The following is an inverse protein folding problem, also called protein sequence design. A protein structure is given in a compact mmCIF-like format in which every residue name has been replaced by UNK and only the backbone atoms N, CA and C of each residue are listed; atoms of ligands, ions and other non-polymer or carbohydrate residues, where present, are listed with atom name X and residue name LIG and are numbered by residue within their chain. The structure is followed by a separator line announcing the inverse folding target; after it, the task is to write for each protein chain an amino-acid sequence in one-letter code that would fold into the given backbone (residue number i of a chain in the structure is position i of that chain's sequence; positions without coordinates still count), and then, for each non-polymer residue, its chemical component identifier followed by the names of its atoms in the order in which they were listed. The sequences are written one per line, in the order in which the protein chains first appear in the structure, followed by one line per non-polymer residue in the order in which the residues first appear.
data_IF_360183005704
#
_entry.id   IF_360183005704
#
_cell.length_a   1.000
_cell.length_b   1.000
_cell.length_c   1.000
_cell.angle_alpha   90.00
_cell.angle_beta   90.00
_cell.angle_gamma   90.00
#
_symmetry.space_group_name_H-M   'P 1'
#
loop_
_entity.id
_entity.type
_entity.pdbx_description
1 polymer ?
#
# COMPACT_ATOMS: atom_id res chain seq x y z
N UNK A 1 -32.85 1.66 21.00
CA UNK A 1 -31.79 2.68 21.65
C UNK A 1 -30.92 2.98 20.08
N UNK A 2 -31.19 4.48 20.21
CA UNK A 2 -30.87 5.12 18.86
C UNK A 2 -29.74 6.12 18.81
N UNK A 3 -28.72 6.44 19.52
CA UNK A 3 -28.10 7.48 19.55
C UNK A 3 -26.50 6.93 18.95
N UNK A 4 -26.27 6.25 17.94
CA UNK A 4 -24.74 6.34 16.84
C UNK A 4 -24.49 7.35 15.69
N UNK A 5 -25.90 8.44 15.14
CA UNK A 5 -25.22 8.56 13.88
C UNK A 5 -25.68 9.84 13.86
N UNK A 6 -24.60 10.78 14.40
CA UNK A 6 -24.62 12.11 14.12
C UNK A 6 -23.49 12.68 14.37
N UNK A 7 -22.41 12.45 13.92
CA UNK A 7 -20.91 12.48 13.77
C UNK A 7 -20.30 12.14 12.79
N UNK A 8 -20.88 11.26 11.77
CA UNK A 8 -20.43 11.23 10.33
C UNK A 8 -20.86 12.48 9.29
N UNK A 9 -21.66 13.16 9.56
CA UNK A 9 -22.31 13.72 8.64
C UNK A 9 -21.43 15.08 8.43
N UNK A 10 -20.48 15.29 9.51
CA UNK A 10 -20.03 16.43 9.67
C UNK A 10 -18.25 16.28 9.34
N UNK A 11 -18.07 15.39 9.01
CA UNK A 11 -16.92 15.28 8.70
C UNK A 11 -16.12 14.72 6.89
N UNK A 12 -17.26 14.47 6.79
CA UNK A 12 -17.55 13.95 5.27
C UNK A 12 -17.01 15.36 4.23
N UNK A 13 -16.78 16.87 4.92
CA UNK A 13 -16.44 17.88 3.77
C UNK A 13 -14.68 18.09 3.80
N UNK A 14 -13.71 17.42 4.09
CA UNK A 14 -12.69 18.03 4.21
C UNK A 14 -11.52 17.42 4.05
N UNK A 15 -11.81 15.65 3.54
CA UNK A 15 -11.11 14.79 3.03
C UNK A 15 -10.96 14.11 1.69
N UNK A 16 -10.60 15.33 0.19
CA UNK A 16 -11.17 14.04 -0.86
C UNK A 16 -9.37 14.13 -1.09
N UNK A 17 -8.99 12.97 -1.37
CA UNK A 17 -7.96 12.16 -2.07
C UNK A 17 -7.33 11.16 -2.23
N UNK A 18 -7.33 10.43 -3.29
CA UNK A 18 -6.35 9.30 -3.74
C UNK A 18 -5.44 9.10 -5.18
N UNK A 19 -4.67 8.24 -5.53
CA UNK A 19 -4.04 7.13 -5.80
C UNK A 19 -2.90 7.45 -6.04
N UNK A 20 -2.01 6.19 -5.69
CA UNK A 20 -1.74 5.21 -5.87
C UNK A 20 0.14 4.95 -6.41
N UNK A 21 0.58 4.52 -5.88
CA UNK A 21 1.58 3.40 -6.21
C UNK A 21 2.85 3.29 -4.62
N UNK A 22 2.07 2.54 -3.83
CA UNK A 22 3.35 1.82 -2.71
C UNK A 22 4.22 1.54 -3.02
N UNK A 23 5.34 1.67 -3.74
CA UNK A 23 7.08 1.55 -3.46
C UNK A 23 6.37 1.34 -2.18
N UNK A 24 7.51 -0.09 -1.84
CA UNK A 24 7.99 -0.60 -0.66
C UNK A 24 8.52 0.54 0.51
N UNK A 25 8.16 0.65 1.74
CA UNK A 25 9.09 2.04 2.16
C UNK A 25 10.43 2.34 2.19
N UNK A 26 11.35 1.49 1.89
CA UNK A 26 12.33 1.12 1.60
C UNK A 26 13.01 1.98 -0.17
N UNK A 27 11.44 2.11 -1.34
CA UNK A 27 12.38 2.65 -2.63
C UNK A 27 11.82 4.13 -2.45
N UNK A 28 11.09 4.68 -1.25
CA UNK A 28 11.18 6.00 -1.11
C UNK A 28 12.40 7.28 -1.24
N UNK A 29 13.75 6.43 -1.24
CA UNK A 29 14.85 6.53 -1.14
C UNK A 29 15.81 7.27 -1.97
N UNK A 30 15.12 7.61 -3.77
CA UNK A 30 15.83 7.77 -4.90
C UNK A 30 14.69 8.26 -5.62
N UNK A 31 13.93 9.13 -5.59
CA UNK A 31 13.73 9.79 -7.01
C UNK A 31 13.49 11.29 -6.37
N UNK A 32 14.61 11.53 -6.48
CA UNK A 32 15.83 12.83 -7.18
C UNK A 32 15.67 12.87 -8.59
N UNK A 33 13.99 13.11 -8.57
CA UNK A 33 13.89 13.67 -10.33
C UNK A 33 13.98 15.21 -9.85
N UNK A 34 15.35 15.84 -10.52
CA UNK A 34 14.98 17.37 -10.61
C UNK A 34 14.57 17.57 -12.35
N UNK A 35 12.88 17.57 -11.48
CA UNK A 35 12.72 18.18 -12.80
C UNK A 35 12.71 20.30 -12.79
N UNK A 36 12.87 20.78 -13.96
CA UNK A 36 13.10 21.97 -13.51
C UNK A 36 11.77 22.33 -13.87
N UNK A 37 10.94 22.40 -12.73
CA UNK A 37 9.92 23.18 -13.23
C UNK A 37 9.60 24.26 -11.64
N UNK A 38 10.23 25.55 -12.33
CA UNK A 38 9.81 26.41 -11.76
C UNK A 38 8.23 26.74 -11.27
N UNK A 39 7.94 26.37 -10.12
CA UNK A 39 6.25 26.80 -9.71
C UNK A 39 5.71 28.34 -10.49
N UNK A 40 5.10 27.85 -11.58
CA UNK A 40 3.88 29.55 -11.79
C UNK A 40 3.46 30.08 -10.60
N UNK A 41 3.73 30.88 -9.27
CA UNK A 41 2.81 30.85 -8.23
C UNK A 41 1.82 31.56 -8.97
N UNK A 42 0.53 30.80 -7.55
CA UNK A 42 0.03 32.08 -7.11
C UNK A 42 0.67 33.38 -6.30
N UNK A 43 0.51 34.45 -6.72
CA UNK A 43 1.28 35.41 -6.63
C UNK A 43 1.30 35.85 -4.81
N UNK A 44 0.98 34.88 -3.98
CA UNK A 44 1.50 35.17 -2.49
C UNK A 44 2.18 33.52 -2.31
N UNK A 45 1.64 32.78 -3.08
CA UNK A 45 2.50 31.37 -2.61
C UNK A 45 3.86 30.95 -3.50
N UNK A 46 4.86 32.32 -3.45
CA UNK A 46 6.07 31.84 -4.57
C UNK A 46 6.96 30.82 -4.04
N UNK A 47 7.20 30.34 -2.51
CA UNK A 47 7.85 29.82 -2.05
C UNK A 47 8.12 28.65 -1.08
N UNK A 48 6.38 27.87 -1.70
CA UNK A 48 6.14 26.64 -0.66
C UNK A 48 6.12 25.65 -2.14
N UNK A 49 6.72 24.93 -2.13
CA UNK A 49 6.68 23.75 -3.13
C UNK A 49 5.83 23.03 -3.09
N UNK A 50 4.94 23.25 -3.78
CA UNK A 50 3.38 22.31 -3.78
C UNK A 50 3.02 21.93 -5.03
N UNK A 51 2.90 21.05 -5.11
CA UNK A 51 2.47 20.66 -6.61
C UNK A 51 0.78 19.94 -6.32
N UNK A 52 -0.26 20.78 -7.28
CA UNK A 52 -1.42 20.07 -7.34
C UNK A 52 -1.90 19.66 -8.39
N UNK A 53 -2.31 18.71 -8.61
CA UNK A 53 -3.09 17.77 -9.90
C UNK A 53 -4.25 17.59 -9.81
N UNK A 54 -4.92 17.98 -10.54
CA UNK A 54 -6.90 17.52 -10.68
C UNK A 54 -7.31 16.92 -12.06
N UNK A 55 -7.92 15.86 -11.70
CA UNK A 55 -8.37 15.33 -13.26
C UNK A 55 -9.56 14.94 -13.25
N UNK A 56 -10.18 14.45 -14.26
CA UNK A 56 -11.80 13.97 -14.44
C UNK A 56 -11.18 12.79 -15.29
N UNK A 57 -11.96 11.54 -15.02
CA UNK A 57 -11.77 10.71 -16.03
C UNK A 57 -13.76 9.88 -16.31
N UNK A 58 -13.65 9.12 -17.13
CA UNK A 58 -14.55 8.45 -17.63
C UNK A 58 -14.44 7.32 -18.02
N UNK A 59 -15.39 6.14 -17.94
CA UNK A 59 -15.11 4.85 -18.18
C UNK A 59 -16.37 3.72 -18.30
N UNK A 60 -16.00 2.61 -18.08
CA UNK A 60 -17.17 0.99 -18.42
C UNK A 60 -16.16 0.20 -17.31
N UNK A 61 -17.09 -0.29 -16.49
CA UNK A 61 -16.84 -1.29 -15.05
C UNK A 61 -18.02 -2.83 -15.88
N UNK A 62 -17.28 -3.85 -16.31
CA UNK A 62 -17.83 -5.03 -16.39
C UNK A 62 -18.69 -5.50 -15.07
N UNK A 63 -17.92 -5.08 -13.93
CA UNK A 63 -18.91 -5.65 -12.59
C UNK A 63 -18.21 -4.81 -11.86
N UNK A 64 -19.36 -3.96 -11.94
CA UNK A 64 -19.16 -2.75 -10.60
C UNK A 64 -19.91 -3.27 -9.76
N UNK A 65 -20.88 -4.13 -9.44
CA UNK A 65 -20.91 -5.15 -7.82
C UNK A 65 -20.16 -5.60 -7.50
N UNK A 66 -19.17 -6.15 -7.90
CA UNK A 66 -17.80 -7.00 -7.80
C UNK A 66 -18.59 -8.19 -6.61
N UNK A 67 -19.51 -8.98 -8.01
CA UNK A 67 -20.53 -10.36 -7.83
C UNK A 67 -20.11 -11.12 -8.96
N UNK A 68 -20.41 -12.71 -8.62
CA UNK A 68 -20.22 -13.64 -9.79
C UNK A 68 -20.87 -13.30 -10.93
N UNK A 69 -21.96 -12.70 -10.39
CA UNK A 69 -22.64 -12.24 -11.51
C UNK A 69 -23.33 -10.59 -11.45
N UNK A 70 -21.93 -10.00 -11.68
CA UNK A 70 -22.05 -8.65 -11.63
C UNK A 70 -22.54 -7.88 -12.51
N UNK A 71 -23.03 -6.60 -12.39
CA UNK A 71 -24.06 -5.46 -13.16
C UNK A 71 -22.31 -4.67 -13.46
N UNK A 72 -22.22 -4.71 -14.90
CA UNK A 72 -21.75 -3.69 -15.33
C UNK A 72 -22.29 -2.04 -15.54
N UNK A 73 -21.53 -1.29 -15.11
CA UNK A 73 -21.70 -0.15 -15.59
C UNK A 73 -20.64 1.23 -15.98
N UNK A 74 -21.03 2.25 -16.77
CA UNK A 74 -20.66 3.74 -17.09
C UNK A 74 -20.34 4.77 -15.59
N UNK A 75 -19.20 5.22 -15.39
CA UNK A 75 -18.89 5.99 -14.80
C UNK A 75 -17.92 7.12 -14.88
N UNK A 76 -18.11 7.95 -14.23
CA UNK A 76 -17.33 9.22 -14.59
C UNK A 76 -16.50 9.05 -12.66
N UNK A 77 -15.03 9.65 -12.90
CA UNK A 77 -14.19 9.56 -11.92
C UNK A 77 -13.68 10.87 -11.93
N UNK A 78 -13.53 11.94 -10.57
CA UNK A 78 -12.84 12.87 -10.21
C UNK A 78 -12.01 12.81 -9.04
N UNK A 79 -10.05 13.11 -9.30
CA UNK A 79 -9.45 12.89 -8.59
C UNK A 79 -8.71 14.06 -8.65
N UNK A 80 -7.82 14.45 -7.68
CA UNK A 80 -7.07 15.31 -7.08
C UNK A 80 -6.00 14.79 -6.31
N UNK A 81 -4.77 15.10 -6.53
CA UNK A 81 -3.45 14.45 -6.01
C UNK A 81 -2.45 16.23 -5.63
N UNK A 82 -2.20 16.10 -3.97
CA UNK A 82 -1.59 17.19 -3.55
C UNK A 82 -0.03 16.77 -3.15
N UNK A 83 0.75 17.03 -3.37
CA UNK A 83 2.27 16.87 -3.04
C UNK A 83 3.15 18.37 -2.69
N UNK A 84 3.41 18.38 -1.66
CA UNK A 84 3.97 18.92 -0.88
C UNK A 84 6.01 18.13 -0.29
N UNK A 85 6.75 18.70 -1.14
CA UNK A 85 8.11 18.35 -0.82
C UNK A 85 9.06 19.18 -0.16
N UNK A 86 9.55 19.18 0.93
CA UNK A 86 10.62 19.63 1.67
C UNK A 86 12.04 19.43 1.93
N UNK A 87 13.18 18.70 0.62
CA UNK A 87 13.84 18.26 0.64
C UNK A 87 15.53 18.88 1.79
N UNK A 88 14.83 19.53 2.91
CA UNK A 88 15.86 20.57 3.56
C UNK A 88 16.76 18.99 4.60
N UNK A 89 18.11 19.48 5.05
CA UNK A 89 18.79 19.41 5.77
C UNK A 89 18.66 20.37 7.01
N UNK A 90 18.95 18.96 8.26
CA UNK A 90 18.70 17.98 8.97
C UNK A 90 17.35 17.53 8.52
N UNK A 91 16.43 17.76 8.23
CA UNK A 91 15.18 17.28 8.42
C UNK A 91 14.45 17.60 6.73
N UNK A 92 13.99 16.32 6.65
CA UNK A 92 12.84 16.10 5.25
C UNK A 92 11.62 15.92 5.31
N UNK A 93 10.85 16.76 5.02
CA UNK A 93 9.84 16.35 4.82
C UNK A 93 8.59 15.94 3.91
N UNK A 94 7.91 15.32 3.78
CA UNK A 94 7.20 14.99 2.59
C UNK A 94 5.57 14.49 2.71
N UNK A 95 4.60 15.09 1.88
CA UNK A 95 3.18 15.08 2.20
C UNK A 95 2.78 14.42 0.62
N UNK A 96 1.99 13.73 0.90
CA UNK A 96 1.20 13.25 -0.63
C UNK A 96 -0.36 13.25 0.10
N UNK A 97 -1.25 14.07 -0.74
CA UNK A 97 -2.62 13.36 -0.44
C UNK A 97 -2.99 13.59 -1.92
N UNK A 98 -4.27 12.27 -1.77
CA UNK A 98 -4.93 12.13 -3.32
C UNK A 98 -6.18 11.63 -3.17
N UNK A 99 -7.61 12.32 -3.61
CA UNK A 99 -8.56 12.36 -3.48
C UNK A 99 -9.39 11.25 -4.78
N UNK A 100 -10.15 10.46 -5.11
CA UNK A 100 -10.84 10.23 -5.95
C UNK A 100 -12.72 10.03 -5.20
N UNK A 101 -13.54 10.74 -6.51
CA UNK A 101 -14.94 10.65 -6.23
C UNK A 101 -15.02 9.58 -7.65
N UNK A 102 -15.74 8.49 -7.42
CA UNK A 102 -15.95 7.77 -8.79
C UNK A 102 -17.81 7.98 -8.82
N UNK A 103 -18.66 7.82 -9.41
CA UNK A 103 -20.01 8.01 -9.90
C UNK A 103 -20.53 6.55 -11.01
N UNK A 104 -21.10 5.88 -10.22
CA UNK A 104 -21.61 4.99 -11.31
C UNK A 104 -23.25 5.47 -11.94
N UNK A 105 -23.54 4.92 -13.21
CA UNK A 105 -24.65 4.99 -13.59
C UNK A 105 -26.07 4.44 -13.48
N UNK A 106 -25.18 2.87 -13.90
CA UNK A 106 -26.16 2.13 -14.01
C UNK A 106 -26.52 0.97 -12.64
N UNK A 107 -25.95 1.25 -11.77
CA UNK A 107 -25.88 0.27 -10.51
C UNK A 107 -25.78 2.07 -9.28
N UNK A 108 -26.41 1.49 -8.07
CA UNK A 108 -26.54 2.34 -7.06
C UNK A 108 -25.33 2.11 -6.36
N UNK A 109 -24.06 3.08 -6.70
CA UNK A 109 -23.05 2.75 -5.97
C UNK A 109 -21.84 3.90 -6.47
N UNK A 110 -21.36 4.64 -5.21
CA UNK A 110 -20.45 5.83 -5.65
C UNK A 110 -18.94 4.93 -4.92
N UNK A 111 -17.83 5.32 -5.20
CA UNK A 111 -17.06 5.29 -5.01
C UNK A 111 -16.08 6.15 -4.47
N UNK A 112 -15.67 6.60 -2.84
CA UNK A 112 -15.10 7.74 -2.35
C UNK A 112 -13.88 7.01 -1.89
N UNK A 113 -12.61 7.19 -2.82
CA UNK A 113 -11.27 6.76 -2.10
C UNK A 113 -10.38 8.10 -1.58
N UNK A 114 -9.85 7.53 -0.57
CA UNK A 114 -8.62 8.50 -0.12
C UNK A 114 -7.53 8.26 0.59
N UNK A 115 -6.52 9.17 0.46
CA UNK A 115 -5.60 8.59 1.04
C UNK A 115 -4.69 9.64 1.69
N UNK A 116 -3.69 9.68 2.74
CA UNK A 116 -2.62 10.78 2.73
C UNK A 116 -1.42 9.92 3.45
N UNK A 117 -0.22 10.40 2.67
CA UNK A 117 0.80 9.95 2.88
C UNK A 117 1.54 11.04 4.12
N UNK A 118 2.29 11.06 5.37
CA UNK A 118 3.30 12.09 5.63
C UNK A 118 4.41 11.14 6.04
N UNK A 119 5.79 11.96 5.12
CA UNK A 119 7.25 11.02 5.85
C UNK A 119 8.15 12.23 6.21
N UNK A 120 8.90 12.03 7.33
CA UNK A 120 9.82 12.69 7.82
C UNK A 120 10.96 11.90 7.91
N UNK A 121 12.08 12.45 7.52
CA UNK A 121 13.08 12.15 8.24
C UNK A 121 13.89 13.05 8.61
N UNK A 122 14.73 12.86 10.05
CA UNK A 122 15.49 13.86 10.78
C UNK A 122 16.81 13.23 11.32
N UNK A 123 17.79 13.80 10.96
CA UNK A 123 19.70 13.48 11.32
C UNK A 123 19.77 14.28 12.16
N UNK A 124 19.90 13.95 13.29
CA UNK A 124 20.02 14.23 14.59
C UNK A 124 21.39 14.49 15.05
N UNK A 125 22.02 13.26 14.31
CA UNK A 125 23.83 13.46 14.34
C UNK A 125 24.45 12.51 13.32
N UNK A 126 25.54 12.45 12.56
CA UNK A 126 25.85 11.85 11.63
C UNK A 126 25.84 9.96 11.90
N UNK A 127 25.49 9.93 13.18
CA UNK A 127 25.47 8.68 13.77
C UNK A 127 23.94 8.20 13.99
N UNK A 128 23.02 9.08 13.99
CA UNK A 128 21.65 8.61 14.77
C UNK A 128 20.76 9.56 13.75
N UNK A 129 19.95 8.91 13.46
CA UNK A 129 18.57 9.41 12.25
C UNK A 129 16.94 8.68 12.68
N UNK A 130 16.06 9.87 12.21
CA UNK A 130 14.66 9.36 13.10
C UNK A 130 14.18 8.88 11.23
N UNK A 131 13.17 8.48 11.31
CA UNK A 131 12.05 8.19 10.32
C UNK A 131 10.74 8.17 10.83
N UNK A 132 9.85 8.99 10.16
CA UNK A 132 8.40 8.27 10.20
C UNK A 132 7.80 8.47 9.07
N UNK A 133 6.72 7.73 8.94
CA UNK A 133 5.70 7.49 7.94
C UNK A 133 4.80 7.41 8.57
N UNK A 134 3.30 8.23 8.62
CA UNK A 134 1.89 8.24 8.92
C UNK A 134 1.28 7.87 6.95
N UNK A 135 -0.01 7.29 7.06
CA UNK A 135 -0.33 6.97 6.20
C UNK A 135 -1.76 6.74 6.92
N UNK A 136 -2.76 7.18 6.03
CA UNK A 136 -4.07 6.78 6.06
C UNK A 136 -4.88 6.89 5.28
N UNK A 137 -5.72 5.80 4.85
CA UNK A 137 -6.80 5.89 4.07
C UNK A 137 -8.19 5.81 3.89
N UNK A 138 -8.98 6.25 3.46
CA UNK A 138 -10.29 5.77 3.22
C UNK A 138 -10.65 4.94 2.08
N UNK A 139 -10.81 3.66 1.65
CA UNK A 139 -11.10 3.18 0.76
C UNK A 139 -12.88 2.45 0.66
N UNK A 140 -13.36 2.46 -0.75
CA UNK A 140 -14.38 2.01 -1.02
C UNK A 140 -14.20 -0.12 -1.63
N UNK A 141 -13.34 -0.14 -2.06
CA UNK A 141 -13.15 -1.39 -2.77
C UNK A 141 -11.76 -2.15 -2.35
N UNK A 142 -11.64 -3.30 -2.16
CA UNK A 142 -10.41 -4.09 -2.14
C UNK A 142 -9.14 -3.39 -3.09
N UNK A 143 -8.02 -3.52 -2.07
CA UNK A 143 -6.74 -3.14 -3.25
C UNK A 143 -5.69 -4.19 -3.28
N UNK A 144 -5.57 -4.92 -4.59
CA UNK A 144 -4.41 -5.98 -4.40
C UNK A 144 -3.35 -5.68 -4.89
N UNK A 145 -3.01 -4.20 -5.36
CA UNK A 145 -1.87 -3.94 -5.61
C UNK A 145 -0.99 -3.21 -4.42
N UNK A 146 -1.59 -3.10 -3.33
CA UNK A 146 -0.51 -2.62 -2.44
C UNK A 146 -0.42 -3.83 -0.92
N UNK A 147 0.91 -3.92 -0.29
CA UNK A 147 0.54 -4.54 0.20
C UNK A 147 0.63 -4.50 2.19
N UNK A 148 -0.16 -3.55 1.81
CA UNK A 148 -0.60 -2.72 2.87
C UNK A 148 -2.65 -2.37 2.58
N UNK A 149 -2.84 -2.80 3.91
CA UNK A 149 -4.88 -2.36 3.79
C UNK A 149 -5.34 -3.94 3.45
N UNK A 150 -6.46 -4.13 3.92
CA UNK A 150 -7.49 -4.90 3.45
C UNK A 150 -7.39 -5.18 1.82
N UNK A 151 -7.27 -6.74 1.81
CA UNK A 151 -7.15 -7.30 0.08
C UNK A 151 -8.51 -7.56 -0.35
N UNK A 152 -8.75 -8.50 0.29
CA UNK A 152 -9.89 -9.89 0.08
C UNK A 152 -11.74 -8.86 0.48
N UNK A 153 -11.75 -7.75 0.89
CA UNK A 153 -13.06 -7.45 1.88
C UNK A 153 -14.10 -6.19 1.12
N UNK A 154 -14.72 -6.74 0.62
CA UNK A 154 -15.33 -5.57 -0.67
C UNK A 154 -16.45 -4.58 0.72
N UNK A 155 -15.86 -3.50 1.12
CA UNK A 155 -16.65 -2.41 2.19
C UNK A 155 -16.07 -1.64 2.32
N UNK A 156 -16.90 -0.41 2.36
CA UNK A 156 -16.29 0.65 2.83
C UNK A 156 -15.17 0.55 3.92
N UNK A 157 -14.21 1.14 3.90
CA UNK A 157 -13.19 1.06 5.30
C UNK A 157 -12.46 1.87 5.38
N UNK A 158 -11.49 2.31 6.31
CA UNK A 158 -10.73 3.15 6.85
C UNK A 158 -9.51 2.40 7.24
N UNK A 159 -8.26 2.54 7.39
CA UNK A 159 -6.84 2.38 7.48
C UNK A 159 -6.02 3.32 7.76
N UNK A 160 -5.24 2.99 8.67
CA UNK A 160 -3.98 3.99 8.69
C UNK A 160 -2.44 2.89 8.98
N UNK A 161 -1.61 2.79 8.65
CA UNK A 161 -0.33 2.08 9.12
C UNK A 161 1.02 3.44 8.88
N UNK A 162 1.03 3.37 10.08
CA UNK A 162 2.10 4.45 10.66
C UNK A 162 3.54 3.27 11.28
N UNK A 163 4.71 4.01 10.65
CA UNK A 163 5.70 3.64 10.73
C UNK A 163 6.95 4.23 11.27
N UNK A 164 7.54 4.07 12.14
CA UNK A 164 8.72 4.87 13.23
C UNK A 164 9.83 4.18 13.22
N UNK A 165 11.31 4.38 12.91
CA UNK A 165 12.46 4.15 13.29
C UNK A 165 13.36 4.64 13.22
N UNK A 166 14.42 4.15 14.04
CA UNK A 166 15.37 5.55 14.93
C UNK A 166 16.71 4.03 14.36
N UNK A 167 17.76 5.04 13.41
CA UNK A 167 18.87 4.14 13.22
C UNK A 167 20.11 4.67 13.70
N UNK A 168 20.44 3.78 14.62
CA UNK A 168 22.32 4.58 15.29
C UNK A 168 23.44 3.67 14.32
N UNK A 169 24.45 4.16 13.95
CA UNK A 169 25.64 3.73 13.64
C UNK A 169 26.63 3.58 14.94
N UNK A 170 26.66 2.28 15.02
CA UNK A 170 27.73 2.41 16.13
C UNK A 170 29.17 2.59 15.94
N UNK A 171 29.21 1.48 14.67
CA UNK A 171 30.42 1.60 14.01
C UNK A 171 30.52 2.32 12.35
N UNK A 172 31.07 2.55 11.63
CA UNK A 172 31.19 2.80 9.91
C UNK A 172 30.52 2.03 9.38
N UNK A 173 30.04 1.02 9.79
CA UNK A 173 30.05 -1.20 9.43
C UNK A 173 29.06 -1.80 10.32
N UNK A 174 28.65 -0.84 11.32
CA UNK A 174 27.52 -1.56 12.05
C UNK A 174 26.65 -0.76 12.28
N UNK A 175 25.03 -1.07 12.25
CA UNK A 175 24.06 -0.11 12.90
C UNK A 175 22.66 -1.26 13.06
N UNK A 176 22.09 -0.45 14.47
CA UNK A 176 21.38 -0.80 14.62
C UNK A 176 19.76 -0.14 14.64
N UNK A 177 18.78 -0.93 13.93
CA UNK A 177 17.27 0.12 13.52
C UNK A 177 16.12 -0.66 14.47
N UNK A 178 16.37 0.41 15.62
CA UNK A 178 14.65 -0.02 15.92
C UNK A 178 13.26 0.39 15.23
N UNK A 179 12.68 -0.36 15.26
CA UNK A 179 11.20 0.08 14.34
C UNK A 179 9.75 -0.27 15.55
N UNK A 180 9.17 0.48 15.04
CA UNK A 180 7.87 0.27 15.73
C UNK A 180 6.71 0.75 14.40
N UNK A 181 5.82 -0.06 14.02
CA UNK A 181 4.92 -0.14 13.33
C UNK A 181 3.32 -0.15 13.78
N UNK A 182 2.15 0.78 13.48
CA UNK A 182 1.06 0.61 14.01
C UNK A 182 0.24 1.18 12.97
N UNK A 183 -0.91 -0.38 13.24
CA UNK A 183 -1.76 -0.57 11.76
C UNK A 183 -3.44 -0.47 12.42
N UNK A 184 -4.17 0.26 11.78
CA UNK A 184 -5.67 0.13 12.58
C UNK A 184 -6.45 0.09 10.91
N UNK A 185 -7.05 -1.26 10.97
CA UNK A 185 -8.25 -1.16 10.14
C UNK A 185 -9.94 -1.21 10.93
N UNK A 186 -10.67 -0.50 10.67
CA UNK A 186 -11.73 -0.21 10.84
C UNK A 186 -12.88 -0.17 9.49
N UNK A 187 -14.41 -1.20 9.27
CA UNK A 187 -14.75 -1.52 8.27
C UNK A 187 -16.40 -0.69 8.72
N UNK A 188 -16.79 -0.05 7.78
CA UNK A 188 -17.90 0.75 7.77
C UNK A 188 -19.13 0.03 7.98
N UNK A 189 -19.01 -1.61 7.18
CA UNK A 189 -20.25 -2.16 7.58
C UNK A 189 -19.94 -3.32 8.48
N UNK A 190 -20.94 -3.40 10.02
CA UNK A 190 -20.56 -3.70 11.42
C UNK A 190 -20.75 -5.47 11.45
N UNK A 191 -21.08 -5.97 9.85
CA UNK A 191 -21.04 -7.31 10.35
C UNK A 191 -19.46 -8.04 9.80
N UNK A 192 -18.57 -6.98 9.11
CA UNK A 192 -17.16 -7.04 8.75
C UNK A 192 -16.92 -6.55 9.74
N UNK A 193 -17.06 -5.81 10.56
CA UNK A 193 -16.38 -4.81 11.59
C UNK A 193 -16.29 -6.15 12.45
N UNK A 194 -17.31 -6.69 12.67
CA UNK A 194 -17.25 -7.38 13.99
C UNK A 194 -16.40 -8.39 13.96
N UNK A 195 -15.73 -9.35 13.00
CA UNK A 195 -14.61 -10.20 13.01
C UNK A 195 -13.35 -9.42 11.95
N UNK A 196 -13.61 -8.50 11.69
CA UNK A 196 -12.16 -7.77 11.36
C UNK A 196 -11.84 -6.09 11.51
N UNK A 197 -12.37 -5.98 12.04
CA UNK A 197 -11.64 -4.33 12.83
C UNK A 197 -10.84 -4.50 14.32
N UNK A 198 -9.36 -4.47 13.73
CA UNK A 198 -8.59 -4.53 14.38
C UNK A 198 -7.45 -3.84 15.00
N UNK A 199 -6.54 -3.76 15.82
CA UNK A 199 -5.31 -3.27 15.61
C UNK A 199 -4.27 -4.11 15.80
N UNK A 200 -2.90 -3.53 14.90
CA UNK A 200 -1.52 -4.43 14.69
C UNK A 200 -0.57 -3.29 15.39
N UNK A 201 0.14 -3.89 15.85
CA UNK A 201 1.82 -3.48 16.70
C UNK A 201 2.81 -3.96 16.44
N UNK A 202 3.66 -3.77 15.98
CA UNK A 202 4.49 -4.76 15.35
C UNK A 202 6.11 -3.65 16.16
N UNK A 203 6.93 -4.20 16.47
CA UNK A 203 8.58 -3.70 17.26
C UNK A 203 9.05 -4.92 16.63
N UNK A 204 10.71 -3.92 16.37
CA UNK A 204 11.62 -4.71 15.14
C UNK A 204 12.82 -3.86 15.75
N UNK A 205 13.39 -4.73 16.09
CA UNK A 205 15.04 -4.65 16.27
C UNK A 205 16.10 -5.67 15.07
N UNK A 206 16.51 -4.53 14.48
CA UNK A 206 17.27 -5.09 13.40
C UNK A 206 19.16 -4.67 13.68
N UNK A 207 20.03 -5.59 13.25
CA UNK A 207 21.52 -5.81 13.19
C UNK A 207 21.96 -5.45 11.78
N UNK A 208 22.26 -4.23 11.44
CA UNK A 208 22.78 -4.28 9.78
C UNK A 208 24.71 -4.28 10.00
N UNK A 209 25.24 -5.39 9.65
CA UNK A 209 26.38 -5.47 9.27
C UNK A 209 26.84 -5.28 7.83
N UNK A 210 27.51 -4.11 7.25
CA UNK A 210 28.16 -3.76 6.29
C UNK A 210 29.62 -4.11 5.85
N UNK A 211 29.64 -5.48 5.41
CA UNK A 211 31.24 -5.64 4.90
C UNK A 211 31.51 -4.86 3.66
N UNK A 212 30.77 -4.68 2.97
CA UNK A 212 31.18 -3.52 1.61
C UNK A 212 30.33 -2.93 1.68
N UNK A 213 30.70 -1.47 0.97
CA UNK A 213 30.07 -0.39 1.03
C UNK A 213 28.78 -1.08 -0.36
N UNK A 214 28.29 -2.01 -0.50
CA UNK A 214 27.54 -2.48 -1.30
C UNK A 214 26.34 -3.57 -1.06
N UNK A 215 26.89 -4.13 0.16
CA UNK A 215 26.16 -5.08 0.83
C UNK A 215 26.13 -5.46 2.33
N UNK A 216 24.76 -5.05 2.73
CA UNK A 216 24.45 -4.94 4.01
C UNK A 216 23.59 -6.47 4.20
N UNK A 217 24.04 -7.17 5.34
CA UNK A 217 23.95 -8.31 6.34
C UNK A 217 22.97 -7.93 7.10
N UNK A 218 21.83 -8.75 7.65
CA UNK A 218 20.81 -8.12 8.00
C UNK A 218 20.30 -9.15 9.35
N UNK A 219 20.45 -9.48 10.62
CA UNK A 219 19.63 -10.12 11.33
C UNK A 219 18.66 -9.35 11.97
N UNK A 220 17.75 -9.67 12.04
CA UNK A 220 16.13 -9.08 12.82
C UNK A 220 15.71 -9.81 13.69
N UNK A 221 14.62 -9.36 14.56
CA UNK A 221 13.75 -10.01 15.32
C UNK A 221 12.71 -9.11 14.98
N UNK A 222 11.32 -9.64 15.38
CA UNK A 222 10.48 -8.75 15.30
C UNK A 222 8.97 -9.20 16.35
N UNK A 223 8.52 -8.80 16.76
CA UNK A 223 7.01 -8.63 17.77
C UNK A 223 6.28 -8.14 17.31
N UNK A 224 4.88 -8.73 17.29
CA UNK A 224 3.54 -8.44 16.33
C UNK A 224 2.40 -8.92 17.50
N UNK A 225 1.54 -8.09 18.00
CA UNK A 225 0.56 -7.99 18.39
C UNK A 225 -0.78 -7.64 17.51
N UNK A 226 -1.55 -8.60 17.26
CA UNK A 226 -2.69 -8.51 17.18
C UNK A 226 -4.56 -8.19 17.49
N UNK A 227 -5.02 -7.65 17.18
CA UNK A 227 -6.09 -7.37 18.46
C UNK A 227 -7.26 -7.19 18.14
N UNK A 228 -8.05 -7.37 17.66
CA UNK A 228 -9.39 -7.66 17.38
C UNK A 228 -10.46 -6.74 18.30
N UNK A 229 -10.67 -6.02 17.95
CA UNK A 229 -12.08 -5.24 18.57
C UNK A 229 -12.85 -6.29 19.06
N UNK A 230 -13.38 -6.92 18.53
CA UNK A 230 -14.76 -8.10 19.08
C UNK A 230 -14.82 -9.38 18.92
N UNK A 231 -13.65 -10.10 17.51
CA UNK A 231 -13.94 -11.30 17.30
C UNK A 231 -12.39 -11.85 18.59
N UNK A 232 -12.71 -13.38 18.92
CA UNK A 232 -11.56 -13.62 19.71
C UNK A 232 -10.35 -14.03 19.04
N UNK A 233 -10.22 -13.60 18.12
CA UNK A 233 -8.90 -14.22 17.49
C UNK A 233 -7.36 -13.22 17.67
N UNK A 234 -7.81 -12.95 18.83
CA UNK A 234 -6.34 -12.26 19.50
C UNK A 234 -4.72 -13.36 19.47
N UNK A 235 -3.80 -12.35 18.72
CA UNK A 235 -2.73 -13.35 18.09
C UNK A 235 -1.15 -12.48 18.67
N UNK A 236 -0.46 -13.03 18.70
CA UNK A 236 0.95 -12.86 19.34
C UNK A 236 2.13 -13.35 18.08
N UNK A 237 2.94 -12.77 17.59
CA UNK A 237 3.81 -13.57 16.68
C UNK A 237 5.15 -13.06 16.72
N UNK A 238 6.26 -13.80 16.79
CA UNK A 238 7.43 -13.68 16.89
C UNK A 238 8.54 -14.16 15.19
N UNK A 239 9.30 -12.66 15.07
CA UNK A 239 9.18 -13.65 13.65
C UNK A 239 11.38 -13.48 14.24
N UNK A 240 12.27 -14.26 13.52
CA UNK A 240 13.54 -14.57 13.67
C UNK A 240 14.13 -14.23 12.04
N UNK A 241 14.46 -13.13 11.69
CA UNK A 241 14.65 -13.27 10.20
C UNK A 241 16.33 -12.74 9.94
N UNK A 242 17.16 -13.39 8.54
CA UNK A 242 18.16 -12.93 8.27
C UNK A 242 18.29 -12.62 7.18
N UNK A 243 18.46 -11.85 6.49
CA UNK A 243 18.66 -11.07 5.12
C UNK A 243 19.59 -10.45 4.89
N UNK A 244 19.62 -9.88 3.81
CA UNK A 244 20.53 -8.82 2.48
C UNK A 244 19.72 -7.80 2.13
N UNK A 245 20.56 -6.82 1.91
CA UNK A 245 20.46 -5.38 1.15
C UNK A 245 21.65 -5.55 0.42
N UNK A 246 21.49 -5.94 -0.99
CA UNK A 246 22.85 -5.88 -1.67
C UNK A 246 22.49 -5.04 -3.44
N UNK A 247 23.71 -4.20 -3.77
CA UNK A 247 23.26 -3.38 -4.41
C UNK A 247 24.11 -4.34 -5.72
N UNK A 248 23.80 -5.19 -6.56
CA UNK A 248 23.72 -5.85 -7.60
C UNK A 248 25.23 -4.97 -8.77
N UNK A 249 24.20 -3.77 -9.32
CA UNK A 249 24.84 -3.21 -9.72
C UNK A 249 24.19 -1.32 -9.78
N UNK A 250 24.44 -0.41 -10.42
CA UNK A 250 24.17 0.99 -9.98
C UNK A 250 22.87 0.93 -10.27
N UNK A 251 22.17 0.05 -11.27
CA UNK A 251 20.68 -0.13 -11.42
C UNK A 251 19.97 -0.89 -10.92
N UNK A 252 20.20 -2.18 -10.48
CA UNK A 252 20.25 -3.55 -9.56
C UNK A 252 20.17 -3.98 -7.91
N UNK A 253 19.20 -3.35 -7.28
CA UNK A 253 19.30 -3.53 -6.06
C UNK A 253 18.47 -5.06 -5.40
N UNK A 254 18.72 -5.96 -4.47
CA UNK A 254 18.05 -6.44 -4.18
C UNK A 254 17.86 -6.46 -2.34
N UNK A 255 16.50 -6.57 -2.27
CA UNK A 255 16.29 -6.98 -0.22
C UNK A 255 15.95 -8.25 -0.26
N UNK A 256 16.72 -9.14 1.02
CA UNK A 256 15.61 -10.40 0.98
C UNK A 256 15.22 -10.49 2.26
N UNK A 257 14.79 -10.94 3.20
CA UNK A 257 14.72 -11.58 4.30
C UNK A 257 14.15 -13.36 4.57
N UNK A 258 14.91 -13.81 5.05
CA UNK A 258 13.91 -15.71 5.11
C UNK A 258 14.25 -15.37 6.74
N UNK A 259 13.23 -16.25 7.25
CA UNK A 259 13.57 -17.17 8.42
C UNK A 259 11.87 -17.76 9.20
N UNK A 260 11.59 -17.89 10.22
CA UNK A 260 10.87 -18.42 10.69
C UNK A 260 9.92 -17.16 11.82
N UNK A 261 8.71 -17.62 11.66
CA UNK A 261 7.57 -16.89 11.91
C UNK A 261 6.93 -17.77 12.95
N UNK A 262 6.90 -17.32 14.27
CA UNK A 262 5.56 -18.29 15.52
C UNK A 262 4.58 -17.05 15.86
N UNK A 263 3.48 -17.65 15.58
CA UNK A 263 2.30 -17.34 15.67
C UNK A 263 1.57 -18.39 16.97
N UNK A 264 1.01 -17.50 17.90
CA UNK A 264 0.36 -18.16 19.36
C UNK A 264 -0.94 -17.17 18.92
N UNK A 265 -1.89 -18.09 18.69
CA UNK A 265 -3.32 -17.34 18.85
C UNK A 265 -4.35 -17.52 20.56
N UNK A 266 -4.97 -16.52 21.06
CA UNK A 266 -5.44 -16.56 22.06
C UNK A 266 -5.73 -17.96 22.71
N UNK A 267 -6.71 -18.71 21.81
CA UNK A 267 -7.46 -19.95 22.13
C UNK A 267 -6.98 -21.17 21.44
N UNK A 268 -5.90 -21.05 20.70
CA UNK A 268 -5.59 -22.33 19.34
C UNK A 268 -3.91 -22.61 19.56
N UNK A 269 -3.46 -21.87 20.41
CA UNK A 269 -2.06 -22.42 21.04
C UNK A 269 -0.90 -21.95 20.02
N UNK A 270 0.52 -22.48 19.95
CA UNK A 270 1.30 -21.75 18.78
C UNK A 270 1.49 -22.83 17.56
N UNK A 271 1.24 -21.97 16.33
CA UNK A 271 1.94 -22.31 15.38
C UNK A 271 3.23 -21.71 14.23
N UNK A 272 3.88 -22.23 13.87
CA UNK A 272 5.32 -21.68 12.96
C UNK A 272 5.06 -22.01 11.29
N UNK A 273 5.72 -20.85 11.10
CA UNK A 273 5.74 -20.68 9.52
C UNK A 273 6.72 -20.18 8.88
N UNK A 274 7.37 -20.92 8.04
CA UNK A 274 8.53 -19.66 7.20
C UNK A 274 8.21 -18.52 7.04
N UNK A 275 9.00 -18.10 7.12
CA UNK A 275 9.06 -16.63 6.52
C UNK A 275 9.53 -15.88 5.51
N UNK A 276 8.80 -15.00 4.07
CA UNK A 276 10.12 -14.89 3.25
C UNK A 276 9.43 -13.27 2.96
N UNK A 277 10.53 -12.26 2.90
CA UNK A 277 9.90 -11.46 1.97
C UNK A 277 11.21 -10.54 1.39
N UNK A 278 10.41 -10.24 -0.46
CA UNK A 278 12.01 -10.12 -1.17
C UNK A 278 11.03 -8.82 -1.96
N UNK A 279 12.58 -7.62 -2.41
CA UNK A 279 12.21 -6.81 -3.07
C UNK A 279 13.62 -6.72 -3.91
N UNK A 280 13.17 -6.55 -5.29
CA UNK A 280 13.90 -6.55 -6.74
C UNK A 280 13.54 -5.34 -7.16
N UNK A 281 14.07 -4.22 -7.10
CA UNK A 281 14.25 -3.18 -8.17
C UNK A 281 15.29 -2.74 -9.23
N UNK A 282 15.06 -2.65 -10.16
CA UNK A 282 15.86 -2.04 -11.22
C UNK A 282 15.22 -0.76 -11.73
N UNK A 283 16.42 0.54 -11.98
CA UNK A 283 16.30 1.82 -12.42
C UNK A 283 17.20 1.83 -13.58
N UNK A 284 16.75 2.62 -14.54
CA UNK A 284 17.30 2.79 -15.83
C UNK A 284 16.78 4.28 -16.09
N UNK A 285 17.68 4.82 -17.20
CA UNK A 285 17.11 6.25 -17.41
C UNK A 285 15.87 6.26 -17.94
N UNK A 286 15.28 5.36 -18.47
CA UNK A 286 13.60 5.36 -19.75
C UNK A 286 12.73 4.40 -18.96
N UNK A 287 13.33 3.30 -17.91
CA UNK A 287 12.61 1.98 -17.34
C UNK A 287 12.90 1.81 -15.91
N UNK A 288 11.51 1.61 -15.17
CA UNK A 288 12.40 0.87 -13.68
C UNK A 288 11.38 -0.29 -13.36
N UNK A 289 11.67 -0.94 -12.64
CA UNK A 289 10.95 -2.47 -12.67
C UNK A 289 11.07 -2.51 -11.43
N UNK A 290 9.89 -2.99 -10.41
CA UNK A 290 10.04 -3.07 -9.16
C UNK A 290 9.00 -4.57 -9.19
N UNK A 291 10.04 -5.58 -8.26
CA UNK A 291 9.22 -6.81 -8.40
C UNK A 291 9.44 -7.43 -6.55
N UNK A 292 8.17 -7.16 -5.75
CA UNK A 292 8.12 -7.74 -4.40
C UNK A 292 7.24 -9.15 -4.45
N UNK A 293 7.85 -9.98 -3.35
CA UNK A 293 7.08 -10.88 -2.95
C UNK A 293 7.40 -11.55 -1.65
N UNK A 294 6.63 -11.65 -0.94
CA UNK A 294 6.12 -12.35 0.61
C UNK A 294 5.56 -13.47 0.82
N UNK A 295 5.93 -14.24 1.83
CA UNK A 295 5.38 -15.36 2.37
C UNK A 295 5.24 -15.38 4.38
N UNK A 296 4.14 -15.33 4.82
CA UNK A 296 3.97 -15.77 5.94
C UNK A 296 2.55 -15.58 6.28
N UNK A 297 2.15 -15.46 8.04
CA UNK A 297 1.36 -15.22 8.42
C UNK A 297 0.55 -14.09 8.24
N UNK A 298 -0.58 -14.15 7.85
CA UNK A 298 -1.56 -12.52 7.92
C UNK A 298 -3.22 -13.05 8.51
N UNK A 299 -3.51 -11.87 8.49
CA UNK A 299 -5.11 -11.86 9.49
C UNK A 299 -5.79 -12.21 8.45
N UNK A 300 -6.81 -13.37 9.02
CA UNK A 300 -7.61 -13.72 7.90
C UNK A 300 -8.62 -12.92 7.60
N UNK A 301 -9.13 -13.13 6.20
CA UNK A 301 -10.05 -11.97 6.22
C UNK A 301 -11.48 -12.56 5.58
N UNK A 302 -11.66 -13.47 6.18
CA UNK A 302 -12.72 -14.53 6.31
C UNK A 302 -13.43 -14.87 7.90
N UNK A 303 -14.30 -14.53 7.97
CA UNK A 303 -15.00 -15.44 9.30
C UNK A 303 -14.89 -16.54 9.30
N UNK A 304 -15.03 -17.05 11.02
CA UNK A 304 -14.61 -18.59 10.78
C UNK A 304 -13.21 -19.31 10.60
N UNK A 305 -12.30 -18.25 10.39
CA UNK A 305 -10.57 -18.87 10.19
C UNK A 305 -10.25 -18.17 11.14
N UNK A 306 -9.04 -18.58 11.73
CA UNK A 306 -8.02 -18.26 12.54
C UNK A 306 -6.56 -17.89 12.14
N UNK A 307 -6.60 -18.80 11.26
CA UNK A 307 -5.06 -18.32 10.61
C UNK A 307 -5.07 -18.51 9.18
N UNK A 308 -4.17 -17.18 8.55
CA UNK A 308 -3.99 -17.39 7.16
C UNK A 308 -2.75 -17.44 6.65
N UNK A 309 -2.15 -18.59 5.80
CA UNK A 309 -0.45 -17.94 5.13
C UNK A 309 -0.77 -17.25 3.96
N UNK A 310 -0.65 -16.43 3.50
CA UNK A 310 -0.73 -15.74 2.05
C UNK A 310 0.85 -15.45 1.70
N UNK A 311 1.01 -15.82 0.27
CA UNK A 311 2.27 -15.73 -0.45
C UNK A 311 1.36 -14.65 -1.78
N UNK A 312 2.44 -13.67 -1.04
CA UNK A 312 2.19 -12.33 -2.14
C UNK A 312 3.55 -12.44 -3.19
N UNK A 313 2.88 -11.66 -4.73
CA UNK A 313 4.08 -11.41 -5.70
C UNK A 313 3.52 -10.41 -6.64
N UNK A 314 4.19 -9.42 -6.71
CA UNK A 314 3.48 -8.19 -7.58
C UNK A 314 5.38 -7.83 -8.37
N UNK A 315 4.66 -7.14 -9.78
CA UNK A 315 5.79 -6.70 -10.87
C UNK A 315 5.27 -5.68 -11.05
N UNK A 316 5.66 -4.70 -11.24
CA UNK A 316 5.40 -2.85 -12.08
C UNK A 316 6.28 -2.69 -13.26
N UNK A 317 5.95 -2.69 -13.64
CA UNK A 317 6.97 -2.06 -14.89
C UNK A 317 6.81 -0.60 -15.68
N UNK A 318 7.41 0.38 -15.10
CA UNK A 318 7.35 1.84 -15.64
C UNK A 318 8.03 2.03 -17.08
N UNK A 319 7.87 2.56 -18.02
CA UNK A 319 8.69 2.52 -19.52
C UNK A 319 8.09 3.70 -19.82
N UNK A 320 9.62 4.72 -19.86
CA UNK A 320 9.34 6.09 -20.77
C UNK A 320 9.65 5.47 -22.39
N UNK A 321 8.47 5.19 -23.10
CA UNK A 321 8.18 5.28 -24.51
C UNK A 321 9.32 6.05 -25.36
N UNK A 322 8.59 7.47 -24.44
CA UNK A 322 9.04 8.72 -25.74
C UNK A 322 9.18 9.58 -24.33
N UNK A 323 9.77 11.09 -24.15
CA UNK A 323 10.05 12.05 -23.41
C UNK A 323 8.62 12.31 -23.29
N UNK A 324 7.32 12.10 -24.13
CA UNK A 324 6.02 12.53 -23.58
C UNK A 324 5.22 11.67 -23.13
N UNK A 325 5.57 10.27 -23.50
CA UNK A 325 4.59 9.12 -23.48
C UNK A 325 5.13 8.15 -22.05
N UNK A 326 4.49 7.63 -21.24
CA UNK A 326 5.04 6.78 -20.11
C UNK A 326 3.89 5.38 -20.30
N UNK A 327 4.70 4.44 -20.02
CA UNK A 327 3.53 3.14 -19.87
C UNK A 327 3.83 2.77 -18.75
N UNK A 328 2.94 2.23 -17.76
CA UNK A 328 2.95 1.55 -16.50
C UNK A 328 1.98 0.33 -16.76
N UNK A 329 3.16 -0.39 -16.42
CA UNK A 329 2.19 -2.08 -15.99
C UNK A 329 2.32 -3.26 -14.82
N UNK A 330 1.47 -3.02 -14.21
CA UNK A 330 1.34 -4.16 -12.81
C UNK A 330 0.87 -5.07 -13.15
N UNK A 331 1.43 -6.44 -12.54
CA UNK A 331 0.87 -7.76 -12.45
C UNK A 331 1.06 -8.01 -10.80
N UNK A 332 0.10 -8.58 -10.24
CA UNK A 332 -0.14 -8.80 -8.99
C UNK A 332 -0.83 -10.72 -8.69
N UNK A 333 -0.37 -10.85 -7.95
CA UNK A 333 -0.52 -12.38 -7.32
C UNK A 333 -0.44 -13.03 -6.46
N UNK A 334 -1.75 -13.25 -5.40
CA UNK A 334 -1.80 -13.90 -4.00
C UNK A 334 -2.80 -14.87 -4.02
N UNK A 335 -1.79 -15.56 -3.02
CA UNK A 335 -2.48 -16.79 -2.52
C UNK A 335 -2.69 -17.08 -1.14
N UNK A 336 -4.01 -17.23 -0.84
CA UNK A 336 -4.59 -17.26 0.82
C UNK A 336 -4.33 -18.83 1.23
N UNK A 337 -3.75 -19.42 1.85
CA UNK A 337 -4.22 -20.83 2.62
C UNK A 337 -5.05 -20.70 3.93
N UNK A 338 -6.57 -20.90 4.30
CA UNK A 338 -6.69 -20.49 5.39
C UNK A 338 -7.23 -21.56 6.10
N UNK A 339 -6.57 -22.08 7.18
CA UNK A 339 -6.68 -23.02 8.57
C UNK A 339 -7.24 -22.43 9.49
N UNK A 340 -8.02 -23.72 10.30
CA UNK A 340 -8.52 -23.15 11.24
C UNK A 340 -9.89 -22.69 11.24
N UNK A 341 -10.79 -23.41 12.66
CA UNK A 341 -12.15 -22.73 12.62
C UNK A 341 -13.12 -23.64 11.95
N UNK A 342 -14.28 -23.41 11.59
CA UNK A 342 -15.69 -24.47 10.88
C UNK A 342 -16.05 -23.91 10.07
N UNK A 343 -16.23 -23.34 8.98
CA UNK A 343 -16.41 -23.33 7.72
C UNK A 343 -15.73 -22.70 6.63
N UNK A 344 -14.80 -22.23 6.69
CA UNK A 344 -13.85 -21.65 5.58
C UNK A 344 -12.48 -22.09 5.74
N UNK A 345 -12.28 -23.20 5.46
CA UNK A 345 -10.33 -23.76 5.16
C UNK A 345 -11.07 -24.03 4.38
N UNK A 346 -10.01 -23.47 2.99
CA UNK A 346 -9.75 -23.47 1.81
C UNK A 346 -8.67 -22.57 1.37
N UNK A 347 -8.13 -22.83 0.26
CA UNK A 347 -7.14 -21.56 -0.68
C UNK A 347 -8.14 -20.51 -1.26
N UNK A 348 -7.61 -19.44 -1.57
CA UNK A 348 -8.69 -18.12 -2.63
C UNK A 348 -6.70 -17.69 -3.34
N UNK A 349 -7.02 -17.74 -4.12
CA UNK A 349 -6.41 -16.97 -5.48
C UNK A 349 -7.01 -15.66 -5.86
N UNK A 350 -6.19 -14.63 -5.93
CA UNK A 350 -6.26 -13.18 -6.43
C UNK A 350 -5.71 -13.18 -7.80
N UNK A 351 -6.13 -12.50 -8.70
CA UNK A 351 -5.12 -11.91 -9.81
C UNK A 351 -5.24 -10.38 -10.17
N UNK A 352 -4.35 -9.48 -10.14
CA UNK A 352 -4.96 -8.22 -10.89
C UNK A 352 -3.69 -8.32 -11.49
N UNK A 353 -3.96 -7.35 -12.97
CA UNK A 353 -3.74 -6.87 -13.92
C UNK A 353 -3.71 -5.23 -14.13
N UNK A 354 -2.78 -4.81 -14.00
CA UNK A 354 -3.22 -2.79 -14.64
C UNK A 354 -2.61 -2.53 -15.59
N UNK A 355 -2.65 -1.68 -16.32
CA UNK A 355 -1.81 -1.16 -17.71
C UNK A 355 -2.48 0.34 -17.88
N UNK A 356 -1.62 1.25 -17.87
CA UNK A 356 -1.73 2.64 -17.94
C UNK A 356 -0.53 3.41 -19.19
N UNK A 357 -1.27 4.27 -19.46
CA UNK A 357 -0.89 5.29 -20.74
C UNK A 357 -0.93 6.41 -20.64
N UNK A 358 0.09 6.84 -20.04
CA UNK A 358 -0.08 8.60 -20.05
C UNK A 358 0.91 8.77 -21.25
N UNK A 359 0.35 10.08 -21.98
CA UNK A 359 0.73 10.95 -23.00
C UNK A 359 0.43 12.79 -22.30
N UNK A 360 2.13 13.28 -22.05
CA UNK A 360 2.27 14.46 -22.17
C UNK A 360 2.35 15.59 -23.02
N UNK A 361 0.86 16.45 -22.79
CA UNK A 361 0.44 16.83 -23.65
C UNK A 361 1.08 18.27 -23.79
N UNK A 362 1.40 18.76 -22.92
CA UNK A 362 2.39 20.00 -22.74
C UNK A 362 2.82 19.96 -20.82
N UNK A 363 3.01 21.23 -20.51
CA UNK A 363 3.72 20.66 -19.02
C UNK A 363 2.59 21.22 -17.57
N UNK A 364 1.58 21.31 -18.57
CA UNK A 364 0.02 21.06 -17.19
C UNK A 364 -0.86 20.15 -17.74
N UNK A 365 -0.93 19.72 -18.72
CA UNK A 365 -1.97 19.00 -19.12
C UNK A 365 -1.40 17.28 -19.79
N UNK A 366 -1.91 16.12 -19.54
CA UNK A 366 -2.12 15.00 -20.02
C UNK A 366 -2.96 14.06 -20.23
N UNK A 367 -2.76 13.20 -20.85
CA UNK A 367 -4.18 12.32 -21.36
C UNK A 367 -3.64 11.14 -20.49
N UNK A 368 -4.29 10.25 -20.05
CA UNK A 368 -4.08 8.59 -19.80
C UNK A 368 -5.21 7.55 -20.04
N UNK A 369 -4.45 6.60 -20.61
CA UNK A 369 -5.78 5.48 -20.64
C UNK A 369 -5.26 4.24 -19.67
N UNK A 370 -6.41 3.75 -19.08
CA UNK A 370 -5.89 3.07 -17.69
C UNK A 370 -6.97 1.71 -18.35
N UNK A 371 -6.34 0.55 -18.35
CA UNK A 371 -7.00 -0.29 -17.92
C UNK A 371 -6.80 -1.69 -16.82
N UNK A 372 -7.62 -2.07 -15.75
CA UNK A 372 -7.92 -3.18 -14.88
C UNK A 372 -8.56 -4.11 -15.03
N UNK A 373 -7.54 -5.54 -14.58
CA UNK A 373 -8.29 -6.99 -15.01
C UNK A 373 -8.13 -7.47 -13.86
N UNK A 374 -8.60 -7.65 -12.26
CA UNK A 374 -9.49 -8.38 -11.37
C UNK A 374 -9.76 -9.30 -11.42
N UNK A 375 -9.16 -10.60 -11.20
CA UNK A 375 -10.07 -11.87 -10.62
C UNK A 375 -10.04 -12.33 -9.31
N UNK A 376 -10.96 -12.67 -8.34
CA UNK A 376 -10.93 -12.80 -7.00
C UNK A 376 -11.49 -14.37 -6.73
N UNK A 377 -10.48 -15.17 -6.58
CA UNK A 377 -11.36 -17.05 -6.76
C UNK A 377 -12.15 -16.77 -5.42
N UNK A 378 -12.78 -18.17 -5.40
CA UNK A 378 -13.77 -18.42 -4.68
C UNK A 378 -13.54 -19.02 -3.52
N UNK A 379 -13.94 -18.79 -2.21
CA UNK A 379 -13.05 -19.45 -0.81
C UNK A 379 -15.11 -20.00 -0.26
N UNK A 380 -15.04 -21.45 -0.15
CA UNK A 380 -16.05 -21.74 0.64
C UNK A 380 -17.42 -21.81 -0.23
N UNK A 381 -18.29 -21.50 -0.05
CA UNK A 381 -19.42 -21.07 -0.12
C UNK A 381 -20.04 -19.85 -0.99
N UNK A 382 -18.65 -18.68 -0.46
CA UNK A 382 -18.32 -17.33 -0.74
C UNK A 382 -17.69 -17.51 -2.42
N UNK A 383 -19.04 -16.91 -3.08
CA UNK A 383 -18.60 -16.87 -4.92
C UNK A 383 -17.30 -16.08 -5.09
N UNK A 384 -16.48 -16.19 -5.95
CA UNK A 384 -15.55 -15.23 -6.55
C UNK A 384 -16.03 -14.09 -7.32
N UNK A 385 -15.20 -13.27 -8.13
CA UNK A 385 -16.02 -12.95 -8.78
C UNK A 385 -14.50 -12.10 -10.09
N UNK A 386 -14.99 -11.81 -11.29
CA UNK A 386 -13.68 -11.25 -12.28
C UNK A 386 -14.37 -9.48 -12.68
N UNK A 387 -13.61 -9.20 -13.16
CA UNK A 387 -13.87 -7.73 -13.22
C UNK A 387 -13.29 -7.31 -13.97
N UNK A 388 -13.38 -6.07 -14.80
CA UNK A 388 -12.18 -5.47 -16.34
C UNK A 388 -13.37 -4.13 -16.14
N UNK A 389 -12.14 -3.21 -15.73
CA UNK A 389 -12.42 -1.76 -16.19
C UNK A 389 -11.68 -0.99 -16.75
N UNK A 390 -12.32 -0.36 -17.74
CA UNK A 390 -11.61 0.84 -18.93
C UNK A 390 -11.75 2.48 -18.41
N UNK A 391 -11.06 2.89 -18.32
CA UNK A 391 -10.83 4.29 -18.24
C UNK A 391 -9.98 5.22 -19.05
N UNK A 392 -10.32 6.57 -19.22
CA UNK A 392 -9.24 7.48 -20.20
C UNK A 392 -9.86 8.87 -19.32
N UNK A 393 -8.56 9.92 -19.15
CA UNK A 393 -8.89 10.97 -18.81
C UNK A 393 -7.63 12.10 -18.88
N UNK A 394 -8.13 12.90 -18.47
CA UNK A 394 -7.60 14.44 -18.62
C UNK A 394 -7.16 14.98 -17.19
N UNK A 395 -5.92 15.24 -16.80
CA UNK A 395 -5.04 15.79 -15.95
C UNK A 395 -4.40 17.15 -16.50
N UNK A 396 -4.81 18.30 -15.18
CA UNK A 396 -4.14 19.49 -15.20
C UNK A 396 -3.35 19.19 -13.79
N UNK A 397 -1.84 19.43 -14.01
CA UNK A 397 -1.15 19.79 -13.23
C UNK A 397 -0.77 21.75 -13.03
N UNK A 398 -0.44 22.02 -11.55
CA UNK A 398 0.01 23.38 -11.69
C UNK A 398 1.17 23.49 -10.77
#
# INVERSE_FOLDING_TARGET
MPQRLKCVDSLALAILFAVSSMTSPWALAQETSTSPFEAAGIGWLPTIPIRLTAGVDMGYDDNATLTSNGEGSLFVGENVTLIYDRPAEPTQFNLLGIGRFGQYFDVTRNDVDGNVTMSLTHNFSTRLSFYASIFAAYQSQPNFQSNVGPENVISDHFYTNDIFSLTYHWFPRFSLITGYTFYRVQYAQASIGDFQDRVENTFSEQFQFSPTGRTNLIGEYRFETITYDTAPTNSTSHFVLAGINHNLTQHLIVHARAGESFRSLENDGTTASPYLESVVDYVSSNHSLSWTSSYGFESPTSSGVTTTKTWRTGLTLTYDLTSRVTSTTGVYYHHDENTGGTDSTGAQDSFDLSFRLRYLINKHFSLGLNYSHTTLGSLGSTPGYTQNSYFGGVTYTY
#
